data_IF_568092034949
#
_entry.id   IF_568092034949
#
_cell.length_a   1.000
_cell.length_b   1.000
_cell.length_c   1.000
_cell.angle_alpha   90.00
_cell.angle_beta   90.00
_cell.angle_gamma   90.00
#
_symmetry.space_group_name_H-M   'P 1'
#
loop_
_entity.id
_entity.type
_entity.pdbx_description
1 polymer ?
#
# COMPACT_ATOMS: atom_id res chain seq x y z
N UNK A 1 -23.25 6.44 3.38
CA UNK A 1 -23.46 6.50 1.94
C UNK A 1 -21.81 6.08 1.73
N UNK A 2 -21.52 4.81 1.25
CA UNK A 2 -20.08 4.33 0.82
C UNK A 2 -19.46 5.07 -0.34
N UNK A 3 -18.92 5.81 -0.97
CA UNK A 3 -18.25 6.02 -2.30
C UNK A 3 -16.82 5.37 -1.42
N UNK A 4 -17.20 4.52 -2.61
CA UNK A 4 -15.82 3.58 -2.83
C UNK A 4 -14.55 4.54 -4.02
N UNK A 5 -14.67 5.44 -3.54
CA UNK A 5 -14.12 6.16 -4.46
C UNK A 5 -12.44 5.92 -4.06
N UNK A 6 -11.78 6.00 -5.15
CA UNK A 6 -10.67 5.81 -5.97
C UNK A 6 -9.63 7.05 -5.34
N UNK A 7 -8.58 6.95 -4.37
CA UNK A 7 -7.80 8.04 -3.73
C UNK A 7 -6.45 8.57 -4.35
N UNK A 8 -7.07 9.63 -5.03
CA UNK A 8 -6.13 10.77 -5.85
C UNK A 8 -4.59 11.27 -5.18
N UNK A 9 -3.38 11.17 -5.91
CA UNK A 9 -2.47 11.46 -5.47
C UNK A 9 -1.71 12.40 -6.39
N UNK A 10 -1.08 13.45 -5.82
CA UNK A 10 -0.26 14.40 -6.54
C UNK A 10 0.64 13.74 -6.18
N UNK A 11 2.19 13.94 -7.61
CA UNK A 11 3.54 13.27 -7.45
C UNK A 11 4.45 15.13 -7.19
N UNK A 12 4.91 14.83 -5.99
CA UNK A 12 5.54 16.40 -5.90
C UNK A 12 6.94 15.66 -5.90
N UNK A 13 8.28 16.30 -6.69
CA UNK A 13 9.41 15.79 -6.83
C UNK A 13 10.28 17.13 -5.81
N UNK A 14 11.06 16.84 -4.46
CA UNK A 14 11.86 17.67 -4.00
C UNK A 14 12.84 17.51 -4.41
N UNK A 15 13.66 17.25 -6.03
CA UNK A 15 14.72 16.76 -5.93
C UNK A 15 14.87 15.82 -7.37
N UNK A 16 16.28 15.66 -7.68
CA UNK A 16 16.63 14.87 -8.41
C UNK A 16 16.41 13.04 -8.15
N UNK A 17 15.05 12.35 -8.33
CA UNK A 17 15.18 10.97 -8.28
C UNK A 17 15.51 9.77 -9.08
N UNK A 18 16.26 10.31 -10.22
CA UNK A 18 16.50 9.36 -11.03
C UNK A 18 15.66 8.55 -12.17
N UNK A 19 14.40 8.27 -11.68
CA UNK A 19 13.21 7.78 -11.94
C UNK A 19 12.51 6.87 -11.31
N UNK A 20 13.71 6.88 -10.18
CA UNK A 20 13.28 5.67 -9.15
C UNK A 20 11.66 5.96 -8.60
N UNK A 21 11.08 7.02 -8.48
CA UNK A 21 9.73 7.35 -7.82
C UNK A 21 8.67 6.84 -8.59
N UNK A 22 8.70 6.65 -9.98
CA UNK A 22 8.38 5.88 -10.92
C UNK A 22 7.61 4.88 -10.64
N UNK A 23 8.58 4.06 -10.09
CA UNK A 23 8.99 2.22 -9.81
C UNK A 23 7.66 2.21 -8.39
N UNK A 24 7.83 3.67 -7.34
CA UNK A 24 6.34 3.62 -6.33
C UNK A 24 5.41 3.79 -7.08
N UNK A 25 5.24 4.70 -7.45
CA UNK A 25 4.23 5.43 -8.54
C UNK A 25 3.43 4.11 -8.95
N UNK A 26 3.94 3.21 -9.79
CA UNK A 26 3.65 2.16 -11.07
C UNK A 26 2.87 1.10 -10.17
N UNK A 27 3.87 0.81 -8.83
CA UNK A 27 3.59 -0.19 -7.88
C UNK A 27 2.06 -0.01 -7.30
N UNK A 28 1.80 1.55 -6.35
CA UNK A 28 0.45 2.11 -5.94
C UNK A 28 -0.53 1.77 -6.98
N UNK A 29 -0.59 2.25 -8.25
CA UNK A 29 -1.48 2.27 -8.90
C UNK A 29 -1.88 0.68 -9.55
N UNK A 30 -0.56 0.20 -9.56
CA UNK A 30 -0.73 -1.63 -10.17
C UNK A 30 -1.77 -2.23 -8.57
N UNK A 31 -1.63 -1.70 -7.51
CA UNK A 31 -2.24 -2.35 -6.55
C UNK A 31 -3.62 -1.74 -6.37
N UNK A 32 -3.84 -0.93 -7.15
CA UNK A 32 -5.50 -0.07 -7.05
C UNK A 32 -6.02 0.43 -6.31
N UNK A 33 -6.95 0.85 -6.80
CA UNK A 33 -7.83 2.19 -5.56
C UNK A 33 -6.91 3.47 -5.65
N UNK A 34 -5.99 3.58 -6.05
CA UNK A 34 -5.33 4.71 -6.49
C UNK A 34 -5.35 5.52 -7.53
N UNK A 35 -5.05 6.88 -8.28
CA UNK A 35 -4.41 7.45 -9.47
C UNK A 35 -3.92 8.43 -8.97
N UNK A 36 -2.82 8.51 -10.02
CA UNK A 36 -2.31 9.76 -10.56
C UNK A 36 -2.72 11.21 -10.65
N UNK A 37 -2.92 12.20 -10.05
CA UNK A 37 -3.32 13.59 -10.67
C UNK A 37 -2.56 14.11 -11.24
N UNK A 38 -2.65 15.37 -12.34
CA UNK A 38 -1.89 16.07 -12.81
C UNK A 38 -1.90 17.27 -11.73
N UNK A 39 -2.78 17.52 -11.42
CA UNK A 39 -3.16 18.95 -10.68
C UNK A 39 -3.11 18.95 -9.08
N UNK A 40 -2.22 19.31 -8.34
CA UNK A 40 -2.52 19.64 -7.25
C UNK A 40 -3.88 20.62 -6.05
N UNK A 41 -4.90 20.65 -7.37
CA UNK A 41 -6.26 20.73 -6.73
C UNK A 41 -7.35 19.77 -6.71
N UNK A 42 -6.66 18.60 -7.52
CA UNK A 42 -7.90 17.73 -7.83
C UNK A 42 -7.23 16.63 -7.11
N UNK A 43 -6.04 16.59 -6.48
CA UNK A 43 -5.89 15.60 -5.49
C UNK A 43 -6.53 14.78 -4.06
N UNK A 44 -6.59 13.87 -3.85
CA UNK A 44 -6.64 14.16 -2.11
C UNK A 44 -5.47 14.04 -1.21
N UNK A 45 -4.33 13.59 -1.71
CA UNK A 45 -2.67 13.78 -1.05
C UNK A 45 -1.85 14.11 -2.42
N UNK A 46 -0.69 14.69 -1.48
CA UNK A 46 0.44 14.52 -2.30
C UNK A 46 1.55 13.74 -1.65
N UNK A 47 1.92 12.62 -2.88
CA UNK A 47 3.05 12.07 -2.57
C UNK A 47 4.46 12.46 -3.14
N UNK A 48 5.25 13.23 -1.93
CA UNK A 48 6.34 13.97 -2.41
C UNK A 48 7.41 12.82 -2.15
N UNK A 49 8.53 13.19 -3.10
CA UNK A 49 9.66 12.56 -3.13
C UNK A 49 10.92 12.94 -2.73
N UNK A 50 11.89 12.84 -1.67
CA UNK A 50 12.95 13.32 -1.21
C UNK A 50 14.11 12.18 -1.58
N UNK A 51 15.04 12.96 -3.10
CA UNK A 51 16.18 11.74 -2.39
C UNK A 51 17.36 12.30 -1.73
N UNK A 52 17.97 11.78 -1.02
CA UNK A 52 19.07 11.74 0.10
C UNK A 52 20.70 12.05 -1.36
N UNK A 53 20.47 13.13 -1.06
CA UNK A 53 22.28 13.48 -2.41
C UNK A 53 23.10 13.95 -1.24
N UNK A 54 23.17 14.97 -0.31
CA UNK A 54 23.87 15.26 0.51
C UNK A 54 23.58 14.70 2.39
N UNK A 55 23.05 14.95 3.10
CA UNK A 55 22.50 14.52 4.33
C UNK A 55 20.98 14.56 4.37
N UNK A 56 20.61 13.63 5.29
CA UNK A 56 19.33 13.28 5.54
C UNK A 56 18.11 14.38 5.89
N UNK A 57 18.91 15.02 6.75
CA UNK A 57 18.91 16.29 8.03
C UNK A 57 18.15 17.27 6.63
N UNK A 58 19.38 17.79 6.27
CA UNK A 58 19.66 19.15 5.28
C UNK A 58 18.09 18.76 3.82
N UNK A 59 18.53 17.53 3.47
CA UNK A 59 17.43 17.08 2.31
C UNK A 59 16.19 17.51 2.40
N UNK A 60 16.01 16.50 3.67
CA UNK A 60 14.36 16.61 4.10
C UNK A 60 14.04 17.94 4.91
N UNK A 61 14.69 18.89 5.41
CA UNK A 61 14.87 20.24 5.85
C UNK A 61 14.32 20.64 4.55
N UNK A 62 14.79 20.86 3.36
CA UNK A 62 14.62 21.85 2.31
C UNK A 62 13.13 21.20 1.62
N UNK A 63 13.15 19.53 1.31
CA UNK A 63 11.75 19.02 0.40
C UNK A 63 10.64 19.75 1.87
N UNK A 64 10.50 19.69 3.25
CA UNK A 64 9.46 20.34 3.80
C UNK A 64 8.94 21.53 3.47
N UNK A 65 10.50 22.49 2.84
CA UNK A 65 10.07 23.91 2.64
C UNK A 65 9.01 24.12 1.27
N UNK A 66 9.68 23.02 0.46
CA UNK A 66 9.15 23.14 -0.93
C UNK A 66 7.60 22.61 -0.81
N UNK A 67 7.43 21.70 -0.03
CA UNK A 67 6.04 20.91 0.30
C UNK A 67 4.86 21.70 -0.35
N UNK A 68 3.77 21.63 -1.09
CA UNK A 68 2.86 22.36 -1.70
C UNK A 68 1.81 22.70 -0.02
N UNK A 69 0.90 23.56 0.37
CA UNK A 69 0.49 23.72 1.58
C UNK A 69 -0.63 23.22 1.03
N UNK A 70 -2.03 22.75 2.38
CA UNK A 70 -3.35 22.64 2.20
C UNK A 70 -3.62 21.26 1.57
N UNK A 71 -2.75 20.30 1.94
CA UNK A 71 -3.66 18.74 1.85
C UNK A 71 -2.12 18.25 2.50
N UNK A 72 -2.95 16.75 3.00
CA UNK A 72 -1.92 15.68 3.60
C UNK A 72 -0.74 15.16 2.77
N UNK A 73 0.23 15.48 3.37
CA UNK A 73 1.85 14.54 2.61
C UNK A 73 2.21 13.55 3.06
N UNK A 74 2.34 12.85 2.47
CA UNK A 74 3.25 11.14 2.38
C UNK A 74 4.96 11.85 1.62
N UNK A 75 5.54 11.56 2.72
CA UNK A 75 6.98 11.69 2.49
C UNK A 75 7.73 10.32 1.86
N UNK A 76 8.22 10.10 0.67
CA UNK A 76 9.11 9.36 0.34
C UNK A 76 10.38 9.60 0.13
N UNK A 77 11.14 9.13 1.20
CA UNK A 77 12.36 9.06 1.27
C UNK A 77 13.37 8.31 0.49
N UNK A 78 13.69 8.99 -0.72
CA UNK A 78 14.98 7.61 -1.21
C UNK A 78 16.37 7.87 -0.87
N UNK A 79 16.96 7.16 0.00
CA UNK A 79 18.30 6.69 -0.09
C UNK A 79 18.88 5.83 -1.58
N UNK A 80 19.79 6.47 -1.64
CA UNK A 80 20.72 6.05 -2.97
C UNK A 80 21.60 5.25 -2.11
N UNK A 81 21.39 4.16 -2.55
CA UNK A 81 22.38 2.37 -1.99
C UNK A 81 22.20 1.48 -3.11
N UNK A 82 23.54 1.10 -3.30
CA UNK A 82 23.28 -0.35 -3.79
C UNK A 82 22.80 -1.40 -3.11
N UNK A 83 23.68 -1.36 -1.73
CA UNK A 83 22.89 -2.23 -0.65
C UNK A 83 21.65 -2.51 -0.29
N UNK A 84 21.09 -3.85 -0.48
CA UNK A 84 19.72 -4.27 -0.51
C UNK A 84 19.18 -4.08 0.91
N UNK A 85 19.84 -4.56 2.25
CA UNK A 85 20.20 -4.82 3.44
C UNK A 85 20.57 -3.49 4.54
N UNK A 86 20.93 -2.66 3.47
CA UNK A 86 21.36 -1.52 4.25
C UNK A 86 20.11 -0.77 5.40
N UNK A 87 21.14 -0.84 6.55
CA UNK A 87 19.95 0.13 7.81
C UNK A 87 20.20 1.49 8.57
N UNK A 88 19.13 1.83 7.64
CA UNK A 88 18.43 3.15 7.63
C UNK A 88 18.24 3.70 8.94
N UNK A 89 18.29 4.96 9.70
CA UNK A 89 17.44 5.50 10.31
C UNK A 89 16.14 6.18 9.94
N UNK A 90 15.36 5.93 10.76
CA UNK A 90 13.79 6.27 10.82
C UNK A 90 13.59 8.16 10.34
N UNK A 91 13.54 8.21 9.10
CA UNK A 91 13.77 10.07 8.48
C UNK A 91 12.56 10.71 9.35
N UNK A 92 11.85 9.97 9.96
CA UNK A 92 10.44 10.36 10.32
C UNK A 92 10.23 11.63 11.51
N UNK A 93 11.83 10.55 12.37
CA UNK A 93 12.36 12.23 13.28
C UNK A 93 13.24 13.42 12.91
N UNK A 94 13.13 13.75 11.74
CA UNK A 94 13.75 14.72 10.84
C UNK A 94 12.56 15.71 10.40
N UNK A 95 11.26 15.19 10.15
CA UNK A 95 10.24 15.77 9.99
C UNK A 95 9.36 16.52 11.16
N UNK A 96 9.31 18.00 10.30
CA UNK A 96 8.93 18.66 11.84
C UNK A 96 7.26 20.05 11.60
N UNK A 97 7.09 19.28 9.51
CA UNK A 97 5.95 19.47 9.33
C UNK A 97 4.48 18.97 9.57
N UNK A 98 3.83 19.73 10.08
CA UNK A 98 2.20 19.21 10.38
C UNK A 98 1.45 18.60 9.35
N UNK A 99 1.73 19.24 7.93
CA UNK A 99 0.96 18.17 6.73
C UNK A 99 1.91 17.21 7.04
N UNK A 100 2.30 16.53 7.26
CA UNK A 100 3.37 15.08 6.25
C UNK A 100 2.72 14.10 7.68
N UNK A 101 2.15 13.33 6.99
CA UNK A 101 1.05 12.37 7.83
C UNK A 101 1.60 11.05 8.02
N UNK A 102 2.67 10.51 6.84
CA UNK A 102 3.51 9.58 6.56
C UNK A 102 4.30 9.91 6.40
N UNK A 103 6.10 9.03 6.92
CA UNK A 103 7.04 9.26 6.18
C UNK A 103 7.72 7.40 5.92
N UNK A 104 7.75 7.49 4.66
CA UNK A 104 8.62 6.01 4.96
C UNK A 104 9.99 6.55 3.97
N UNK A 105 11.04 5.33 4.48
CA UNK A 105 12.28 5.30 3.88
C UNK A 105 12.21 4.19 2.41
N UNK A 106 12.92 4.26 1.32
CA UNK A 106 12.98 3.51 0.58
C UNK A 106 14.19 3.90 -0.14
N UNK A 107 15.15 2.24 -0.20
CA UNK A 107 16.53 2.31 -1.12
C UNK A 107 16.39 2.07 -2.75
N UNK A 108 17.08 3.07 -3.32
CA UNK A 108 17.49 3.33 -4.94
C UNK A 108 18.83 3.54 -5.09
N UNK A 109 18.76 2.67 -6.47
CA UNK A 109 19.98 3.01 -7.50
C UNK A 109 19.70 2.74 -9.01
N UNK A 110 19.95 3.67 -9.68
CA UNK A 110 19.83 3.69 -11.14
C UNK A 110 20.40 2.41 -12.00
N UNK A 111 21.84 1.92 -11.53
CA UNK A 111 21.86 0.98 -12.33
C UNK A 111 21.19 -0.10 -11.73
N UNK A 112 20.23 -0.44 -10.61
CA UNK A 112 19.43 -1.46 -10.58
C UNK A 112 17.94 -1.64 -11.30
N UNK A 113 18.17 -0.20 -11.47
CA UNK A 113 16.58 -0.41 -12.46
C UNK A 113 15.58 0.71 -11.51
N UNK A 114 16.43 1.53 -10.73
CA UNK A 114 15.52 2.69 -9.64
C UNK A 114 15.48 2.12 -8.38
N UNK A 115 14.07 1.51 -8.24
CA UNK A 115 13.95 1.29 -6.40
C UNK A 115 14.31 0.05 -6.35
N UNK A 116 14.93 -0.30 -5.28
CA UNK A 116 15.23 -1.92 -5.12
C UNK A 116 14.28 -2.77 -4.56
N UNK A 117 14.88 -3.87 -5.15
CA UNK A 117 13.99 -5.14 -5.00
C UNK A 117 14.52 -5.93 -3.05
N UNK A 118 13.67 -5.31 -2.32
CA UNK A 118 14.03 -5.48 -0.77
C UNK A 118 12.90 -5.57 0.22
N UNK A 119 13.03 -6.36 1.10
CA UNK A 119 11.79 -6.19 2.19
C UNK A 119 11.28 -4.95 2.93
N UNK A 120 12.14 -3.55 2.72
CA UNK A 120 11.97 -2.23 3.36
C UNK A 120 11.22 -1.63 2.32
N UNK A 121 11.73 -1.23 0.82
CA UNK A 121 10.99 -0.70 -0.34
C UNK A 121 9.43 -1.61 -0.29
N UNK A 122 9.08 -3.01 0.11
CA UNK A 122 8.04 -3.67 -0.12
C UNK A 122 6.74 -2.98 1.19
N UNK A 123 8.14 -3.26 2.55
CA UNK A 123 7.00 -2.58 3.48
C UNK A 123 6.82 -0.88 3.68
N UNK A 124 7.47 -0.34 2.82
CA UNK A 124 7.30 1.25 2.91
C UNK A 124 6.26 1.03 1.68
N UNK A 125 5.99 0.82 0.42
CA UNK A 125 4.91 0.79 -0.59
C UNK A 125 3.21 0.13 0.18
N UNK A 126 3.51 -1.06 1.29
CA UNK A 126 2.21 -1.85 2.24
C UNK A 126 2.03 -0.56 3.47
N UNK A 127 2.78 -0.01 3.24
CA UNK A 127 2.29 1.44 4.38
C UNK A 127 1.57 2.65 3.86
N UNK A 128 2.67 2.67 2.72
CA UNK A 128 1.27 4.03 2.04
C UNK A 128 0.03 3.13 1.68
N UNK A 129 -0.19 2.67 1.14
CA UNK A 129 -1.60 1.60 0.68
C UNK A 129 -2.15 1.79 1.97
N UNK A 130 -1.80 1.22 2.94
CA UNK A 130 -2.72 1.18 4.02
C UNK A 130 -2.63 2.68 4.33
N UNK A 131 -2.20 3.60 4.48
CA UNK A 131 -2.51 4.83 5.03
C UNK A 131 -2.88 5.60 3.93
N UNK A 132 -3.10 5.65 2.49
CA UNK A 132 -3.95 5.98 1.21
C UNK A 132 -5.32 5.52 1.51
N UNK A 133 -5.38 4.74 2.88
CA UNK A 133 -6.82 3.81 3.09
C UNK A 133 -7.31 2.99 1.45
N UNK A 134 -6.40 2.36 0.70
CA UNK A 134 -6.59 1.23 0.20
C UNK A 134 -7.23 0.20 0.54
N UNK A 135 -8.17 -0.12 1.47
CA UNK A 135 -8.31 -0.81 2.76
C UNK A 135 -8.49 -1.88 1.82
N UNK A 136 -7.91 -3.15 1.69
CA UNK A 136 -8.43 -4.29 1.04
C UNK A 136 -9.48 -4.92 1.83
N UNK A 137 -10.90 -4.20 2.23
CA UNK A 137 -11.78 -5.36 3.33
C UNK A 137 -11.79 -6.89 2.46
N UNK A 138 -11.47 -6.95 1.46
CA UNK A 138 -10.90 -8.51 0.32
C UNK A 138 -10.00 -8.99 0.70
N UNK A 139 -9.20 -8.89 1.95
CA UNK A 139 -7.61 -9.60 1.73
C UNK A 139 -7.83 -10.01 3.14
N UNK A 140 -8.42 -9.69 3.93
CA UNK A 140 -8.50 -10.36 4.87
C UNK A 140 -9.70 -11.29 5.73
N UNK A 141 -10.49 -11.38 4.22
CA UNK A 141 -11.81 -12.40 3.98
C UNK A 141 -11.45 -13.85 3.66
N UNK A 142 -10.02 -13.74 2.74
CA UNK A 142 -9.89 -14.86 1.79
C UNK A 142 -8.67 -15.57 2.62
N UNK A 143 -7.89 -14.67 3.20
CA UNK A 143 -6.42 -15.62 3.77
C UNK A 143 -6.52 -15.96 5.34
N UNK A 144 -6.93 -15.85 5.89
CA UNK A 144 -7.69 -16.10 7.46
C UNK A 144 -8.87 -17.13 7.59
N UNK A 145 -9.51 -17.65 6.67
CA UNK A 145 -10.11 -18.81 6.88
C UNK A 145 -10.12 -19.90 6.01
N UNK A 146 -9.39 -20.38 7.26
CA UNK A 146 -9.21 -21.81 6.86
C UNK A 146 -9.39 -22.85 6.15
N UNK A 147 -8.83 -22.88 4.48
CA UNK A 147 -9.60 -23.94 3.17
C UNK A 147 -9.84 -25.13 3.83
N UNK A 148 -9.65 -26.01 5.05
CA UNK A 148 -9.74 -27.12 5.97
C UNK A 148 -11.59 -26.98 5.99
N UNK A 149 -11.92 -25.59 6.80
CA UNK A 149 -13.30 -25.52 7.53
C UNK A 149 -14.04 -25.42 6.76
N UNK A 150 -13.71 -25.70 5.08
CA UNK A 150 -14.89 -24.60 4.01
C UNK A 150 -15.54 -26.42 3.53
N UNK A 151 -14.14 -27.25 3.47
CA UNK A 151 -14.91 -28.78 3.18
C UNK A 151 -15.63 -28.92 4.00
N UNK A 152 -15.50 -29.11 5.69
CA UNK A 152 -16.04 -30.13 6.87
C UNK A 152 -17.40 -29.10 6.80
N UNK A 153 -17.61 -28.36 6.43
CA UNK A 153 -19.12 -27.80 6.12
C UNK A 153 -20.15 -28.34 5.10
N UNK A 154 -19.16 -28.58 3.74
CA UNK A 154 -19.92 -29.20 2.61
C UNK A 154 -19.94 -30.40 2.75
N UNK A 155 -19.50 -31.43 3.33
CA UNK A 155 -19.53 -32.50 3.57
C UNK A 155 -21.01 -32.97 4.71
N UNK A 156 -20.84 -31.82 6.06
CA UNK A 156 -21.72 -32.61 6.60
C UNK A 156 -22.88 -32.06 5.95
N UNK A 157 -23.32 -30.84 4.53
CA UNK A 157 -24.53 -30.50 4.43
C UNK A 157 -25.08 -31.45 3.46
N UNK A 158 -24.38 -32.40 2.44
CA UNK A 158 -24.32 -33.20 1.54
C UNK A 158 -24.80 -34.67 2.64
N UNK A 159 -24.69 -34.77 3.57
CA UNK A 159 -24.97 -36.02 4.51
C UNK A 159 -26.46 -36.12 5.15
N UNK A 160 -26.51 -34.36 5.41
CA UNK A 160 -27.60 -33.71 5.58
C UNK A 160 -29.04 -34.58 5.30
N UNK A 161 -28.66 -33.53 3.80
CA UNK A 161 -29.72 -34.06 2.42
C UNK A 161 -29.73 -35.75 1.95
N UNK A 162 -29.02 -36.50 2.09
CA UNK A 162 -28.35 -37.66 2.18
C UNK A 162 -30.06 -38.37 3.19
N UNK A 163 -29.50 -38.16 4.64
CA UNK A 163 -30.54 -39.06 5.11
C UNK A 163 -31.91 -38.11 5.52
N UNK A 164 -32.41 -36.70 5.05
CA UNK A 164 -33.32 -36.49 4.86
C UNK A 164 -34.28 -37.43 3.60
N UNK A 165 -33.49 -37.52 2.32
CA UNK A 165 -33.82 -38.41 1.59
C UNK A 165 -34.34 -39.36 1.82
N UNK A 166 -33.64 -40.25 2.57
CA UNK A 166 -33.87 -41.61 3.13
C UNK A 166 -34.98 -41.47 3.56
N UNK A 167 -35.02 -40.97 4.83
CA UNK A 167 -36.52 -40.91 5.53
C UNK A 167 -37.54 -40.26 4.73
N UNK A 168 -37.72 -39.34 3.53
CA UNK A 168 -38.63 -39.06 2.82
C UNK A 168 -38.82 -40.12 1.63
N UNK A 169 -37.74 -40.71 1.44
CA UNK A 169 -38.25 -41.81 0.27
C UNK A 169 -38.96 -43.13 1.22
N UNK A 170 -38.57 -43.28 2.95
CA UNK A 170 -38.91 -44.50 3.67
C UNK A 170 -40.47 -44.09 3.90
N UNK A 171 -40.43 -43.05 3.97
CA UNK A 171 -42.15 -42.58 4.56
C UNK A 171 -43.13 -42.38 3.51
N UNK A 172 -42.65 -42.13 2.17
CA UNK A 172 -43.07 -42.46 1.01
C UNK A 172 -43.82 -43.97 0.57
N UNK A 173 -42.45 -44.82 0.72
CA UNK A 173 -42.81 -46.10 0.77
C UNK A 173 -43.81 -46.96 1.66
N UNK A 174 -43.79 -46.43 2.60
CA UNK A 174 -45.13 -46.67 3.28
C UNK A 174 -46.95 -46.11 3.52
N UNK A 175 -46.31 -45.44 2.64
CA UNK A 175 -48.29 -44.91 2.45
C UNK A 175 -48.31 -45.98 0.92
#
# INVERSE_FOLDING_TARGET
>A
MSYTGMVSFYVHLAGNTLGAHLNVVRELITRGGCTEEMSLENCDYILAFCPITSRAGTDIEAAQQELPGGKHVILVVLHHTFNPDETLPDSSRLVTSSNVILTVDCLFHESRGGLLECPRNKAAVDTICRNLDLNPKVRRTLNCKNPWKIGLAVSIFIFVIGVILVICLYKYKKL
#
